data_IF_135226200314
#
_entry.id   IF_135226200314
#
_cell.length_a   1.000
_cell.length_b   1.000
_cell.length_c   1.000
_cell.angle_alpha   90.00
_cell.angle_beta   90.00
_cell.angle_gamma   90.00
#
_symmetry.space_group_name_H-M   'P 1'
#
loop_
_entity.id
_entity.type
_entity.pdbx_description
1 polymer ?
#
# COMPACT_ATOMS: atom_id res chain seq x y z
N UNK A 1 7.93 -7.30 -3.92
CA UNK A 1 6.57 -6.52 -3.68
C UNK A 1 6.34 -6.65 -2.42
N UNK A 2 5.22 -7.38 -1.91
CA UNK A 2 4.82 -7.81 -0.92
C UNK A 2 5.86 -7.63 0.11
N UNK A 3 6.88 -8.06 -0.05
CA UNK A 3 8.27 -7.89 0.83
C UNK A 3 8.26 -6.68 1.44
N UNK A 4 8.18 -5.54 0.54
CA UNK A 4 8.62 -4.19 0.89
C UNK A 4 7.58 -3.68 1.72
N UNK A 5 6.66 -4.26 1.58
CA UNK A 5 4.93 -3.81 2.26
C UNK A 5 5.13 -3.99 3.11
N UNK A 6 5.04 -5.45 3.62
CA UNK A 6 5.36 -6.19 5.15
C UNK A 6 6.11 -5.42 6.21
N UNK A 7 7.92 -4.94 5.69
CA UNK A 7 8.99 -4.16 6.26
C UNK A 7 8.06 -3.03 6.46
N UNK A 8 7.55 -2.39 5.50
CA UNK A 8 6.62 -1.25 6.25
C UNK A 8 5.60 -1.33 7.32
N UNK A 9 5.16 -2.17 7.29
CA UNK A 9 4.08 -2.13 8.48
C UNK A 9 5.08 -1.86 9.93
N UNK A 10 6.57 -2.36 9.91
CA UNK A 10 6.99 -2.53 10.74
C UNK A 10 8.16 -1.15 11.18
N UNK A 11 8.00 0.04 9.71
CA UNK A 11 8.81 1.42 9.82
C UNK A 11 8.26 1.67 10.96
N UNK A 12 9.14 3.08 11.55
CA UNK A 12 9.21 3.87 12.71
C UNK A 12 7.95 5.14 12.22
N UNK A 13 7.49 5.26 10.96
CA UNK A 13 6.83 6.23 10.36
C UNK A 13 5.03 5.71 10.22
N UNK A 14 4.62 6.08 11.61
CA UNK A 14 3.14 5.09 11.83
C UNK A 14 2.43 5.85 10.84
N UNK A 15 2.02 6.44 9.88
CA UNK A 15 1.48 7.19 8.63
C UNK A 15 1.94 5.82 7.50
N UNK A 16 3.12 5.55 7.06
CA UNK A 16 3.16 4.76 6.51
C UNK A 16 3.01 3.54 6.63
N UNK A 17 3.53 2.95 8.02
CA UNK A 17 3.16 1.81 8.46
C UNK A 17 1.37 1.56 8.70
N UNK A 18 0.48 2.35 8.29
CA UNK A 18 -0.75 2.41 8.92
C UNK A 18 -1.59 1.81 6.87
N UNK A 19 -0.65 2.70 6.14
CA UNK A 19 -0.95 2.70 4.87
C UNK A 19 -0.49 1.38 4.13
N UNK A 20 0.89 1.05 4.17
CA UNK A 20 1.28 -0.56 4.55
C UNK A 20 0.60 -1.91 4.77
N UNK A 21 0.05 -1.38 6.03
CA UNK A 21 -1.11 -2.45 6.61
C UNK A 21 -2.34 -2.21 5.72
N UNK A 22 -3.13 -1.32 5.37
CA UNK A 22 -4.06 -1.44 4.71
C UNK A 22 -4.08 -1.78 3.35
N UNK A 23 -2.49 -1.89 2.34
CA UNK A 23 -2.32 -2.61 1.08
C UNK A 23 -2.85 -4.44 1.62
N UNK A 24 -1.81 -4.97 2.74
CA UNK A 24 -2.09 -6.19 2.84
C UNK A 24 -3.23 -7.01 3.48
N UNK A 25 -4.06 -6.04 4.13
CA UNK A 25 -5.50 -6.30 4.67
C UNK A 25 -6.24 -6.22 3.44
N UNK A 26 -6.08 -5.33 2.11
CA UNK A 26 -6.70 -5.59 0.80
C UNK A 26 -6.62 -6.78 0.20
N UNK A 27 -5.29 -6.79 -0.34
CA UNK A 27 -4.70 -8.23 -0.77
C UNK A 27 -5.47 -9.22 0.17
N UNK A 28 -5.78 -9.28 1.14
CA UNK A 28 -5.79 -10.54 2.30
C UNK A 28 -7.54 -10.64 0.97
N UNK A 29 -7.73 -9.54 1.15
CA UNK A 29 -9.33 -9.57 0.86
C UNK A 29 -9.57 -9.87 -0.22
N UNK A 30 -9.28 -9.60 -1.13
CA UNK A 30 -8.77 -9.70 -2.72
C UNK A 30 -9.00 -11.60 -2.98
N UNK A 31 -7.58 -11.80 -1.84
CA UNK A 31 -7.08 -13.80 -2.21
C UNK A 31 -8.41 -14.45 -1.80
N UNK A 32 -8.98 -13.74 -1.12
CA UNK A 32 -10.54 -14.57 0.00
C UNK A 32 -11.83 -14.28 -1.00
N UNK A 33 -11.41 -14.03 -1.64
CA UNK A 33 -12.89 -13.31 -3.12
C UNK A 33 -13.61 -12.04 -1.91
N UNK A 34 -13.61 -11.70 -1.19
CA UNK A 34 -14.24 -10.85 -0.49
C UNK A 34 -14.50 -9.33 -1.87
N UNK A 35 -13.56 -9.06 -2.28
CA UNK A 35 -13.42 -7.83 -3.25
C UNK A 35 -12.99 -8.12 -4.65
N UNK A 36 -13.70 -8.04 -5.73
CA UNK A 36 -13.19 -8.10 -7.12
C UNK A 36 -11.98 -7.49 -7.66
N UNK A 37 -11.25 -7.81 -8.36
CA UNK A 37 -10.29 -7.23 -9.09
C UNK A 37 -10.04 -5.74 -9.25
N UNK A 38 -11.51 -5.12 -9.79
CA UNK A 38 -11.58 -3.82 -10.14
C UNK A 38 -11.57 -2.80 -8.53
N UNK A 39 -11.96 -3.78 -7.97
CA UNK A 39 -12.16 -3.00 -6.51
C UNK A 39 -10.73 -3.01 -5.58
N UNK A 40 -9.81 -3.95 -5.79
CA UNK A 40 -8.85 -4.19 -5.55
C UNK A 40 -7.67 -2.87 -5.79
N UNK A 41 -8.20 -2.92 -7.34
CA UNK A 41 -7.24 -1.59 -8.04
C UNK A 41 -7.61 -0.59 -8.06
N UNK A 42 -9.03 -0.20 -7.59
CA UNK A 42 -9.08 1.07 -7.24
C UNK A 42 -8.36 1.41 -5.68
N UNK A 43 -8.92 0.14 -4.66
CA UNK A 43 -8.80 0.43 -3.57
C UNK A 43 -7.29 0.57 -3.64
N UNK A 44 -6.61 0.52 -3.63
CA UNK A 44 -4.99 0.07 -4.13
C UNK A 44 -4.61 1.82 -5.00
N UNK A 45 -5.40 2.13 -5.67
CA UNK A 45 -4.77 3.39 -6.16
C UNK A 45 -4.99 4.20 -5.44
N UNK A 46 -6.39 4.38 -4.78
CA UNK A 46 -6.40 5.56 -3.75
C UNK A 46 -5.79 5.86 -2.52
N UNK A 47 -4.68 4.25 -1.68
CA UNK A 47 -3.75 4.47 -1.28
C UNK A 47 -2.72 4.96 -1.65
N UNK A 48 -2.23 4.49 -2.63
CA UNK A 48 -0.86 5.39 -3.15
C UNK A 48 -1.25 6.99 -3.56
N UNK A 49 -2.47 7.17 -4.03
CA UNK A 49 -2.96 8.63 -4.05
C UNK A 49 -2.62 9.20 -2.63
N UNK A 50 -3.36 8.58 -1.82
CA UNK A 50 -3.36 9.46 -0.08
C UNK A 50 -2.05 9.90 0.43
N UNK A 51 -1.46 8.32 0.01
CA UNK A 51 0.07 8.59 0.02
C UNK A 51 0.91 9.41 -0.05
N UNK A 52 0.77 9.75 -1.23
CA UNK A 52 1.44 10.60 -2.54
C UNK A 52 1.18 12.27 -1.63
N UNK A 53 -0.12 12.43 -1.18
CA UNK A 53 -0.53 13.92 -0.84
C UNK A 53 -0.54 13.92 0.66
N UNK A 54 -0.67 13.09 1.26
CA UNK A 54 -1.10 13.38 2.39
C UNK A 54 0.59 12.31 3.75
N UNK A 55 1.32 12.59 3.01
CA UNK A 55 3.00 11.90 3.79
C UNK A 55 3.86 13.00 3.85
N UNK A 56 2.89 14.38 3.35
CA UNK A 56 3.63 15.44 3.92
C UNK A 56 4.42 15.53 5.25
N UNK A 57 5.90 15.54 5.85
CA UNK A 57 6.74 14.89 6.82
C UNK A 57 7.13 13.74 7.14
N UNK A 58 6.52 12.76 6.59
CA UNK A 58 6.64 11.41 6.67
C UNK A 58 8.33 11.12 5.83
N UNK A 59 9.07 10.43 6.34
CA UNK A 59 10.26 9.54 5.50
C UNK A 59 9.84 9.40 3.98
N UNK A 60 10.30 10.56 3.49
CA UNK A 60 10.41 10.27 1.99
C UNK A 60 10.75 8.98 1.92
N UNK A 61 11.99 8.52 1.78
CA UNK A 61 12.23 6.71 1.60
C UNK A 61 11.23 5.70 2.24
N UNK A 62 10.31 6.00 2.94
CA UNK A 62 9.37 5.23 3.50
C UNK A 62 8.26 5.59 2.71
N UNK A 63 8.22 6.83 2.01
CA UNK A 63 7.24 6.87 1.52
C UNK A 63 7.31 5.98 -0.26
N UNK A 64 8.23 6.57 -0.39
CA UNK A 64 9.13 6.04 -2.19
C UNK A 64 8.85 4.46 -1.89
N UNK A 65 9.02 3.39 -0.71
CA UNK A 65 8.90 2.31 -0.93
C UNK A 65 7.71 1.90 -1.09
N UNK A 66 6.41 2.80 -0.35
CA UNK A 66 5.77 2.40 -0.57
C UNK A 66 4.31 2.29 -1.38
N UNK A 67 4.88 3.47 -2.37
CA UNK A 67 4.44 3.98 -3.76
C UNK A 67 4.93 3.37 -4.64
N UNK A 68 6.25 2.65 -4.34
CA UNK A 68 6.82 1.84 -5.46
C UNK A 68 6.49 0.19 -5.52
N UNK A 69 6.20 0.10 -4.08
CA UNK A 69 5.44 -1.11 -3.47
C UNK A 69 4.13 -1.38 -4.21
N UNK A 70 3.01 -0.60 -4.11
CA UNK A 70 1.69 -0.74 -4.44
C UNK A 70 1.83 -0.28 -6.05
N UNK A 71 2.62 0.29 -6.75
CA UNK A 71 2.69 0.74 -8.17
C UNK A 71 3.00 -0.88 -8.64
N UNK A 72 3.87 -1.34 -7.89
CA UNK A 72 4.39 -3.13 -8.67
C UNK A 72 3.23 -4.05 -8.84
N UNK A 73 2.34 -4.16 -7.40
CA UNK A 73 1.43 -4.90 -7.30
C UNK A 73 0.08 -4.42 -8.67
N UNK A 74 0.31 -3.15 -8.63
CA UNK A 74 -0.82 -3.20 -9.42
C UNK A 74 -0.24 -3.16 -10.84
N UNK A 75 1.07 -3.43 -11.28
CA UNK A 75 1.43 -4.45 -12.75
C UNK A 75 0.81 -5.43 -12.89
N UNK A 76 1.00 -6.14 -11.87
CA UNK A 76 0.96 -7.99 -11.74
C UNK A 76 -0.54 -8.24 -11.53
N UNK A 77 -1.43 -7.29 -11.37
CA UNK A 77 -2.84 -7.82 -11.17
C UNK A 77 -3.86 -7.30 -12.31
#
# INVERSE_FOLDING_TARGET
MLDDIKALVECDDKEVAAKADEVLMLQSAFEEGQISKDEYVELLEDIKRTAEVEAEGSDIQFKSMLVTGIYGILQVV
#
